data_IF_849588140149
#
_entry.id   IF_849588140149
#
_cell.length_a   1.000
_cell.length_b   1.000
_cell.length_c   1.000
_cell.angle_alpha   90.00
_cell.angle_beta   90.00
_cell.angle_gamma   90.00
#
_symmetry.space_group_name_H-M   'P 1'
#
loop_
_entity.id
_entity.type
_entity.pdbx_description
1 polymer ?
#
# COMPACT_ATOMS: atom_id res chain seq x y z
N UNK A 1 -10.25 4.02 14.73
CA UNK A 1 -12.05 3.99 13.80
C UNK A 1 -10.78 3.96 12.45
N UNK A 2 -11.39 2.36 11.26
CA UNK A 2 -10.53 2.25 10.36
C UNK A 2 -11.65 2.53 9.44
N UNK A 3 -11.05 2.98 8.13
CA UNK A 3 -11.55 3.74 6.93
C UNK A 3 -10.86 2.64 5.86
N UNK A 4 -11.57 2.46 5.10
CA UNK A 4 -11.43 1.63 4.32
C UNK A 4 -11.12 2.53 2.92
N UNK A 5 -9.57 1.93 2.06
CA UNK A 5 -9.39 2.53 1.37
C UNK A 5 -9.23 1.72 -0.05
N UNK A 6 -9.45 2.17 -0.87
CA UNK A 6 -9.52 1.20 -2.35
C UNK A 6 -8.57 1.91 -3.69
N UNK A 7 -8.47 1.17 -4.69
CA UNK A 7 -7.56 1.54 -6.04
C UNK A 7 -7.38 0.67 -6.51
N UNK A 8 -6.83 1.16 -7.98
CA UNK A 8 -7.05 0.47 -8.88
C UNK A 8 -4.82 0.44 -9.13
N UNK A 9 -4.47 -0.25 -8.84
CA UNK A 9 -2.91 -0.69 -9.03
C UNK A 9 -2.41 -0.78 -10.61
N UNK A 10 -1.71 -0.18 -11.28
CA UNK A 10 -1.29 0.07 -12.50
C UNK A 10 -0.13 0.21 -12.93
N UNK A 11 0.75 -0.34 -13.92
CA UNK A 11 2.10 -0.24 -14.35
C UNK A 11 2.34 0.49 -15.32
N UNK A 12 3.29 1.46 -15.46
CA UNK A 12 3.50 2.22 -16.33
C UNK A 12 3.01 2.38 -17.85
N UNK A 13 2.35 0.79 -18.17
CA UNK A 13 1.50 0.84 -19.52
C UNK A 13 0.45 1.09 -19.41
N UNK A 14 -0.42 1.16 -17.90
CA UNK A 14 -1.78 1.08 -17.79
C UNK A 14 -1.98 -0.31 -17.81
N UNK A 15 -1.38 -1.71 -17.37
CA UNK A 15 -1.94 -3.21 -17.05
C UNK A 15 -2.24 -3.01 -15.56
N UNK A 16 -3.23 -3.68 -15.77
CA UNK A 16 -3.15 -3.96 -14.19
C UNK A 16 -1.52 -5.25 -13.50
N UNK A 17 -1.18 -4.40 -12.54
CA UNK A 17 -0.18 -4.95 -11.71
C UNK A 17 -0.81 -6.22 -10.96
N UNK A 18 -0.39 -7.66 -11.50
CA UNK A 18 -0.63 -8.54 -10.25
C UNK A 18 1.00 -9.21 -9.39
N UNK A 19 -0.05 -10.22 -8.60
CA UNK A 19 1.23 -10.66 -7.56
C UNK A 19 2.43 -9.47 -7.32
N UNK A 20 1.78 -8.01 -7.07
CA UNK A 20 2.42 -7.29 -6.04
C UNK A 20 1.50 -7.43 -4.72
N UNK A 21 2.90 -7.13 -4.15
CA UNK A 21 1.86 -6.54 -2.34
C UNK A 21 2.15 -5.34 -2.18
N UNK A 22 0.71 -5.25 -2.09
CA UNK A 22 0.74 -3.43 -1.35
C UNK A 22 1.38 -2.97 -0.15
N UNK A 23 2.56 -2.63 0.36
CA UNK A 23 2.58 -2.49 1.82
C UNK A 23 2.16 -0.71 2.06
N UNK A 24 1.34 -0.66 3.47
CA UNK A 24 1.11 0.51 4.08
C UNK A 24 1.91 0.78 5.16
N UNK A 25 2.67 1.81 5.16
CA UNK A 25 4.02 2.66 5.93
C UNK A 25 3.75 3.48 6.50
N UNK A 26 2.50 3.79 8.18
CA UNK A 26 2.39 4.58 8.44
C UNK A 26 3.91 5.31 8.82
N UNK A 27 3.63 7.16 8.80
CA UNK A 27 4.78 8.03 8.93
C UNK A 27 5.00 8.43 10.35
N UNK A 28 3.83 8.81 11.08
CA UNK A 28 3.89 8.80 12.42
C UNK A 28 4.41 7.98 13.26
N UNK A 29 6.14 8.37 13.13
CA UNK A 29 6.52 7.63 14.39
C UNK A 29 6.69 8.23 15.95
N UNK A 30 5.78 7.00 16.62
CA UNK A 30 5.79 7.46 18.26
C UNK A 30 7.01 6.36 18.48
N UNK A 31 7.88 6.88 19.46
CA UNK A 31 9.05 6.81 19.46
C UNK A 31 9.76 5.10 19.99
N UNK A 32 8.78 4.03 19.81
CA UNK A 32 8.95 2.72 19.84
C UNK A 32 8.85 1.66 19.38
N UNK A 33 8.09 1.74 17.56
CA UNK A 33 7.51 0.85 16.70
C UNK A 33 8.20 1.14 15.14
N UNK A 34 8.93 -0.57 15.43
CA UNK A 34 9.10 -1.18 14.32
C UNK A 34 8.58 -0.66 13.18
N UNK A 35 8.40 -0.93 11.93
CA UNK A 35 7.78 -0.75 10.42
C UNK A 35 6.67 -1.41 10.90
N UNK A 36 5.36 -1.02 11.40
CA UNK A 36 4.16 -1.89 11.39
C UNK A 36 3.79 -1.66 9.42
N UNK A 37 3.94 -2.81 9.08
CA UNK A 37 2.96 -3.35 8.01
C UNK A 37 1.56 -2.88 8.32
N UNK A 38 0.79 -2.12 7.75
CA UNK A 38 -0.65 -1.98 8.71
C UNK A 38 -1.51 -2.90 7.63
N UNK A 39 -0.97 -2.90 6.42
CA UNK A 39 -1.40 -3.88 5.30
C UNK A 39 -0.65 -4.14 4.20
N UNK A 40 -1.35 -5.58 4.17
CA UNK A 40 -0.64 -6.01 2.91
C UNK A 40 -1.59 -6.77 2.32
N UNK A 41 -1.76 -6.52 0.62
CA UNK A 41 -2.76 -6.45 0.19
C UNK A 41 -2.28 -7.21 -1.17
N UNK A 42 -2.18 -8.06 -1.92
CA UNK A 42 -2.45 -8.93 -3.11
C UNK A 42 -3.13 -8.08 -4.40
N UNK A 43 -3.20 -7.22 -5.02
CA UNK A 43 -4.17 -6.92 -5.95
C UNK A 43 -5.03 -8.22 -6.93
N UNK A 44 -6.50 -8.48 -6.92
CA UNK A 44 -6.84 -8.93 -7.99
C UNK A 44 -6.20 -8.75 -9.65
N UNK A 45 -6.91 -9.66 -10.48
CA UNK A 45 -6.60 -9.62 -11.85
C UNK A 45 -6.76 -8.18 -12.16
N UNK A 46 -7.50 -7.55 -11.84
CA UNK A 46 -8.06 -6.17 -12.55
C UNK A 46 -6.60 -4.94 -11.54
N UNK A 47 -5.93 -5.33 -10.55
CA UNK A 47 -5.60 -4.79 -9.64
C UNK A 47 -5.80 -3.82 -8.78
N UNK A 48 -7.02 -4.21 -8.71
CA UNK A 48 -8.00 -3.68 -7.36
C UNK A 48 -7.18 -4.00 -6.20
N UNK A 49 -7.62 -3.23 -5.08
CA UNK A 49 -6.76 -3.72 -4.03
C UNK A 49 -7.69 -2.75 -2.86
N UNK A 50 -7.56 -3.06 -1.45
CA UNK A 50 -9.29 -2.71 -0.40
C UNK A 50 -8.73 -3.08 0.52
N UNK A 51 -8.44 -2.09 1.35
CA UNK A 51 -8.06 -2.36 3.26
C UNK A 51 -8.29 -1.48 4.22
N UNK A 52 -8.32 -2.01 4.93
CA UNK A 52 -8.81 -0.87 6.00
C UNK A 52 -7.63 -0.72 7.29
N UNK A 53 -7.02 0.64 6.82
CA UNK A 53 -6.47 1.73 7.74
C UNK A 53 -7.33 2.57 8.56
N UNK A 54 -6.50 3.43 9.67
CA UNK A 54 -6.78 4.24 10.66
C UNK A 54 -5.93 5.78 9.79
N UNK A 55 -7.10 6.53 10.57
CA UNK A 55 -6.47 7.77 9.78
C UNK A 55 -5.07 8.01 10.27
N UNK A 56 -4.40 8.68 9.15
CA UNK A 56 -3.21 8.98 9.12
C UNK A 56 -2.45 8.81 7.90
N UNK A 57 -0.96 9.39 7.94
CA UNK A 57 -0.01 9.66 6.67
C UNK A 57 0.10 8.10 6.31
N UNK A 58 0.35 7.60 5.36
CA UNK A 58 1.05 6.03 5.00
C UNK A 58 1.69 6.35 3.61
N UNK A 59 3.33 6.03 3.71
CA UNK A 59 4.17 5.53 2.69
C UNK A 59 3.50 4.33 2.20
N UNK A 60 3.18 4.56 0.46
CA UNK A 60 2.73 3.17 0.25
C UNK A 60 3.87 2.66 -1.22
N UNK A 61 4.23 1.29 -0.47
CA UNK A 61 5.46 0.40 -1.25
C UNK A 61 4.86 -0.67 -1.84
N UNK A 62 5.37 -0.78 -2.95
CA UNK A 62 4.97 -2.32 -3.65
C UNK A 62 5.98 -2.62 -3.56
N UNK A 63 6.07 -3.94 -3.29
CA UNK A 63 6.75 -5.19 -3.46
C UNK A 63 6.34 -6.64 -4.86
N UNK A 64 7.17 -6.34 -5.62
CA UNK A 64 6.85 -7.26 -6.40
C UNK A 64 8.11 -8.30 -6.61
N UNK A 65 7.47 -9.68 -6.27
CA UNK A 65 8.29 -10.60 -6.40
C UNK A 65 9.37 -10.39 -7.50
N UNK A 66 10.50 -11.24 -7.29
CA UNK A 66 11.85 -10.66 -8.45
C UNK A 66 12.37 -9.10 -8.39
N UNK A 67 11.79 -8.41 -7.77
CA UNK A 67 12.07 -6.70 -7.65
C UNK A 67 11.99 -5.94 -6.69
N UNK A 68 12.93 -4.76 -6.40
CA UNK A 68 13.26 -4.47 -5.55
C UNK A 68 11.89 -3.43 -4.71
N UNK A 69 11.56 -3.14 -3.62
CA UNK A 69 10.46 -2.83 -3.42
C UNK A 69 10.49 -1.11 -3.91
N UNK A 70 9.42 -0.84 -4.55
CA UNK A 70 9.35 0.63 -5.07
C UNK A 70 8.49 0.90 -4.28
N UNK A 71 8.74 2.49 -3.92
CA UNK A 71 8.27 4.10 -3.47
C UNK A 71 6.94 4.12 -4.54
N UNK A 72 5.89 3.99 -4.26
CA UNK A 72 4.79 4.51 -5.10
C UNK A 72 3.78 5.80 -4.62
N UNK A 73 3.85 5.88 -3.70
CA UNK A 73 4.12 7.94 -2.64
C UNK A 73 3.11 7.54 -1.42
N UNK A 74 2.63 8.43 -1.16
CA UNK A 74 2.49 8.95 -0.20
C UNK A 74 0.74 9.07 0.16
N UNK A 75 0.05 8.24 1.13
CA UNK A 75 -1.37 9.31 1.20
C UNK A 75 -1.69 9.35 2.43
N UNK A 76 -2.55 10.55 2.39
CA UNK A 76 -3.25 10.96 3.58
C UNK A 76 -4.77 10.50 3.60
N UNK A 77 -5.02 9.69 5.13
CA UNK A 77 -5.93 9.10 5.40
C UNK A 77 -6.74 10.61 6.46
N UNK A 78 -8.04 10.63 5.91
CA UNK A 78 -8.54 11.81 6.55
C UNK A 78 -10.15 11.66 7.03
#
# INVERSE_FOLDING_TARGET
MAVKISGVLKDGTGKPVQNCTIQLKAKRNSTTVVVNTLASENPDEAGRYSMDVEYGQYSVILLVEGFPPSHAGTITVY
#
